data_IF_187750182354
#
_entry.id   IF_187750182354
#
_cell.length_a   1.000
_cell.length_b   1.000
_cell.length_c   1.000
_cell.angle_alpha   90.00
_cell.angle_beta   90.00
_cell.angle_gamma   90.00
#
_symmetry.space_group_name_H-M   'P 1'
#
loop_
_entity.id
_entity.type
_entity.pdbx_description
1 polymer ?
#
# COMPACT_ATOMS: atom_id res chain seq x y z
N UNK A 1 22.47 -16.45 0.15
CA UNK A 1 22.20 -15.35 -1.33
C UNK A 1 21.22 -14.43 -1.23
N UNK A 2 19.72 -14.69 -0.70
CA UNK A 2 18.67 -14.26 -0.48
C UNK A 2 18.65 -13.18 0.83
N UNK A 3 19.25 -13.62 1.50
CA UNK A 3 19.83 -12.52 2.78
C UNK A 3 19.73 -11.02 2.10
N UNK A 4 20.64 -11.28 0.81
CA UNK A 4 21.21 -10.30 0.93
C UNK A 4 20.11 -8.91 -0.07
N UNK A 5 19.01 -9.91 -0.51
CA UNK A 5 17.84 -9.18 -0.80
C UNK A 5 17.58 -8.34 0.18
N UNK A 6 17.12 -9.02 1.63
CA UNK A 6 16.43 -8.05 2.74
C UNK A 6 17.54 -6.82 3.02
N UNK A 7 18.67 -7.21 3.03
CA UNK A 7 19.83 -5.66 3.66
C UNK A 7 19.53 -4.97 2.42
N UNK A 8 19.25 -4.93 0.99
CA UNK A 8 19.44 -4.12 0.18
C UNK A 8 17.89 -3.29 0.23
N UNK A 9 16.85 -4.19 0.71
CA UNK A 9 15.81 -3.31 0.71
C UNK A 9 15.53 -2.58 2.18
N UNK A 10 16.26 -3.09 3.36
CA UNK A 10 16.80 -2.18 4.81
C UNK A 10 17.37 -1.10 4.32
N UNK A 11 18.78 -1.42 3.58
CA UNK A 11 19.63 -0.02 3.15
C UNK A 11 18.59 1.15 2.39
N UNK A 12 17.88 0.79 1.14
CA UNK A 12 17.08 1.58 0.59
C UNK A 12 15.63 2.76 1.97
N UNK A 13 15.38 1.67 2.85
CA UNK A 13 14.54 2.47 3.84
C UNK A 13 14.97 3.03 4.44
N UNK A 14 16.46 2.54 5.39
CA UNK A 14 17.44 3.60 6.42
C UNK A 14 17.89 4.92 5.51
N UNK A 15 18.33 4.43 3.49
CA UNK A 15 18.61 5.54 2.85
C UNK A 15 17.50 6.76 2.96
N UNK A 16 16.26 6.67 3.03
CA UNK A 16 15.55 7.59 3.28
C UNK A 16 15.01 8.10 4.39
N UNK A 17 15.36 7.33 4.98
CA UNK A 17 14.87 7.36 7.04
C UNK A 17 15.95 8.73 6.70
N UNK A 18 17.01 8.88 6.18
CA UNK A 18 18.37 9.99 6.53
C UNK A 18 18.29 10.65 5.34
N UNK A 19 17.89 10.69 4.54
CA UNK A 19 17.02 11.57 3.47
C UNK A 19 16.42 12.70 4.62
N UNK A 20 14.92 12.32 5.35
CA UNK A 20 14.09 12.99 5.97
C UNK A 20 15.04 13.53 6.98
N UNK A 21 16.03 12.83 7.66
CA UNK A 21 16.87 14.20 8.88
C UNK A 21 17.68 14.85 7.97
N UNK A 22 18.06 14.94 6.76
CA UNK A 22 19.12 15.36 6.15
C UNK A 22 18.60 15.78 4.55
N UNK A 23 17.22 17.03 4.60
CA UNK A 23 17.10 16.45 3.29
C UNK A 23 17.51 18.00 2.15
N UNK A 24 18.39 18.52 2.72
CA UNK A 24 19.29 19.50 2.03
C UNK A 24 20.43 18.38 1.55
N UNK A 25 21.43 17.58 2.36
CA UNK A 25 22.29 17.10 2.33
C UNK A 25 22.55 15.75 1.15
N UNK A 26 21.28 15.11 1.38
CA UNK A 26 20.86 14.02 0.28
C UNK A 26 19.82 13.78 -0.12
N UNK A 27 19.60 14.50 -0.86
CA UNK A 27 18.08 14.91 -1.97
C UNK A 27 17.88 13.81 -3.12
N UNK A 28 18.95 12.59 -3.08
CA UNK A 28 18.63 11.91 -4.09
C UNK A 28 18.29 10.27 -3.50
N UNK A 29 18.53 10.75 -2.01
CA UNK A 29 18.13 9.62 -1.48
C UNK A 29 16.42 9.39 -1.17
N UNK A 30 15.58 10.09 -1.14
CA UNK A 30 14.21 10.70 -0.77
C UNK A 30 13.27 9.91 -1.85
N UNK A 31 13.31 9.24 -2.72
CA UNK A 31 13.10 8.13 -3.53
C UNK A 31 12.95 6.69 -3.08
N UNK A 32 14.19 6.95 -1.92
CA UNK A 32 14.81 5.67 -1.56
C UNK A 32 13.53 4.78 -1.07
N UNK A 33 12.63 4.95 -0.22
CA UNK A 33 11.40 4.25 0.10
C UNK A 33 11.01 3.74 -0.56
N UNK A 34 10.59 4.69 -2.20
CA UNK A 34 9.71 4.03 -3.02
C UNK A 34 10.19 2.63 -3.59
N UNK A 35 11.80 2.60 -4.02
CA UNK A 35 12.83 1.99 -4.45
C UNK A 35 12.52 0.17 -3.61
N UNK A 36 12.59 0.64 -2.40
CA UNK A 36 12.69 -0.27 -1.59
C UNK A 36 11.15 -1.17 -1.30
N UNK A 37 10.23 -0.68 -1.23
CA UNK A 37 8.95 -1.18 -1.37
C UNK A 37 8.97 -2.03 -2.88
N UNK A 38 9.55 -1.36 -4.05
CA UNK A 38 9.71 -2.11 -5.35
C UNK A 38 10.26 -3.40 -5.26
N UNK A 39 11.31 -3.32 -4.66
CA UNK A 39 12.20 -4.58 -4.62
C UNK A 39 11.53 -5.54 -3.35
N UNK A 40 10.68 -5.02 -2.23
CA UNK A 40 9.87 -6.08 -1.41
C UNK A 40 8.70 -6.68 -2.44
N UNK A 41 7.74 -5.74 -3.26
CA UNK A 41 6.97 -6.41 -3.78
C UNK A 41 7.52 -7.04 -5.35
N UNK A 42 8.19 -6.83 -5.52
CA UNK A 42 8.68 -7.82 -6.79
C UNK A 42 9.36 -9.28 -6.71
N UNK A 43 10.12 -8.94 -5.27
CA UNK A 43 10.25 -10.22 -4.56
C UNK A 43 9.29 -11.34 -4.46
N UNK A 44 8.09 -10.24 -3.73
CA UNK A 44 7.27 -11.43 -3.47
C UNK A 44 6.34 -12.03 -4.65
N UNK A 45 6.19 -11.22 -5.51
CA UNK A 45 5.44 -11.33 -6.68
C UNK A 45 6.02 -12.38 -7.52
N UNK A 46 7.22 -12.63 -7.81
CA UNK A 46 7.94 -13.24 -8.93
C UNK A 46 8.65 -14.52 -8.73
N UNK A 47 9.35 -14.36 -7.02
CA UNK A 47 9.88 -15.19 -6.24
C UNK A 47 9.61 -15.63 -4.68
N UNK A 48 8.43 -15.69 -4.58
CA UNK A 48 8.19 -15.65 -3.00
C UNK A 48 8.55 -16.78 -2.55
N UNK A 49 8.82 -18.02 -3.05
CA UNK A 49 9.28 -19.09 -2.11
C UNK A 49 11.17 -18.97 -1.87
N UNK A 50 11.56 -18.05 -2.95
CA UNK A 50 12.87 -18.24 -2.68
C UNK A 50 13.46 -17.13 -2.17
N UNK A 51 12.26 -16.13 -1.99
CA UNK A 51 12.73 -14.66 -0.87
C UNK A 51 12.52 -15.24 0.32
N UNK A 52 11.63 -15.79 0.77
CA UNK A 52 11.33 -16.19 1.81
C UNK A 52 12.22 -17.62 2.86
N UNK A 53 12.69 -18.06 1.92
CA UNK A 53 13.39 -19.75 2.16
C UNK A 53 14.58 -19.25 3.05
N UNK A 54 15.45 -17.73 2.96
CA UNK A 54 16.13 -17.18 4.17
C UNK A 54 15.51 -17.47 5.56
N UNK A 55 14.27 -17.37 5.77
CA UNK A 55 13.20 -17.00 7.11
C UNK A 55 12.76 -18.40 7.69
N UNK A 56 12.84 -19.08 6.38
CA UNK A 56 11.21 -20.26 6.78
C UNK A 56 12.13 -21.53 6.33
N UNK A 57 12.45 -22.76 7.49
CA UNK A 57 12.82 -23.64 6.81
C UNK A 57 11.88 -25.05 6.56
N UNK A 58 11.85 -25.63 6.05
CA UNK A 58 11.03 -26.94 5.29
C UNK A 58 10.84 -26.66 4.09
N UNK A 59 9.71 -27.45 3.34
CA UNK A 59 9.00 -27.81 2.20
C UNK A 59 8.34 -26.35 2.10
N UNK A 60 8.96 -25.51 1.21
CA UNK A 60 7.70 -24.74 0.80
C UNK A 60 7.18 -24.88 -0.50
N UNK A 61 5.52 -25.06 0.16
CA UNK A 61 4.60 -25.67 -1.28
C UNK A 61 3.95 -24.20 -2.21
N UNK A 62 3.65 -24.81 -3.28
CA UNK A 62 2.34 -23.64 -4.07
C UNK A 62 1.73 -22.77 -3.15
N UNK A 63 1.14 -23.24 -1.85
CA UNK A 63 0.00 -22.44 -1.48
C UNK A 63 0.94 -21.35 -0.17
N UNK A 64 2.08 -21.95 0.10
CA UNK A 64 2.82 -20.89 0.77
C UNK A 64 3.42 -19.60 -0.14
N UNK A 65 3.63 -20.04 -1.18
CA UNK A 65 4.30 -19.12 -2.48
C UNK A 65 2.69 -18.09 -3.04
N UNK A 66 1.75 -18.80 -3.00
CA UNK A 66 0.85 -18.15 -3.66
C UNK A 66 0.31 -17.13 -2.94
N UNK A 67 -0.11 -17.42 -1.17
CA UNK A 67 -0.57 -16.69 -0.32
C UNK A 67 0.56 -15.61 0.15
N UNK A 68 1.94 -15.81 -0.24
CA UNK A 68 2.73 -14.85 0.02
C UNK A 68 2.34 -13.80 -0.74
N UNK A 69 2.52 -14.12 -2.35
CA UNK A 69 2.28 -12.94 -3.17
C UNK A 69 0.92 -12.25 -3.23
N UNK A 70 0.11 -12.31 -2.32
CA UNK A 70 -1.22 -11.22 -2.06
C UNK A 70 -0.68 -9.93 -1.21
N UNK A 71 0.90 -9.83 -0.81
CA UNK A 71 1.48 -8.82 -0.48
C UNK A 71 2.05 -8.14 -0.89
N UNK A 72 2.32 -8.64 -2.15
CA UNK A 72 3.30 -8.08 -3.01
C UNK A 72 2.58 -6.57 -4.12
N UNK A 73 1.07 -6.78 -4.11
CA UNK A 73 0.19 -5.40 -5.01
C UNK A 73 0.27 -4.18 -3.76
N UNK A 74 0.41 -4.37 -2.31
CA UNK A 74 0.01 -3.21 -1.58
C UNK A 74 1.59 -2.53 -1.77
N UNK A 75 2.59 -3.36 -1.79
CA UNK A 75 4.08 -2.75 -1.98
C UNK A 75 4.38 -2.09 -2.87
N UNK A 76 3.78 -2.79 -4.56
CA UNK A 76 4.04 -2.46 -5.43
C UNK A 76 2.96 -1.00 -5.79
N UNK A 77 2.15 -0.70 -5.38
CA UNK A 77 0.94 0.40 -5.38
C UNK A 77 1.66 1.53 -4.57
N UNK A 78 2.15 0.91 -3.82
CA UNK A 78 3.20 1.88 -2.34
C UNK A 78 3.65 3.07 -3.27
N UNK A 79 5.06 2.07 -4.01
CA UNK A 79 6.03 1.80 -4.74
C UNK A 79 5.27 3.14 -5.92
N UNK A 80 4.94 2.78 -6.74
CA UNK A 80 3.97 3.36 -7.66
C UNK A 80 3.93 5.30 -7.08
N UNK A 81 3.28 4.91 -5.95
CA UNK A 81 2.70 6.25 -5.60
C UNK A 81 3.97 7.20 -5.26
N UNK A 82 4.86 6.45 -4.12
CA UNK A 82 6.16 6.59 -3.57
C UNK A 82 7.18 7.81 -4.67
N UNK A 83 6.95 7.05 -5.92
CA UNK A 83 8.01 7.22 -7.32
C UNK A 83 7.32 8.48 -8.04
N UNK A 84 5.97 8.36 -8.21
CA UNK A 84 4.93 9.68 -8.91
C UNK A 84 5.69 11.06 -8.15
N UNK A 85 5.82 11.79 -9.60
CA UNK A 85 6.29 12.95 -10.12
C UNK A 85 5.43 14.05 -9.24
N UNK A 86 4.03 13.56 -8.61
CA UNK A 86 3.32 14.91 -7.83
C UNK A 86 3.68 15.08 -6.51
N UNK A 87 4.51 13.73 -6.36
CA UNK A 87 5.15 13.87 -4.61
C UNK A 87 4.29 13.16 -3.58
N UNK A 88 4.58 12.43 -2.75
CA UNK A 88 3.91 11.92 -1.66
C UNK A 88 3.72 13.59 -1.09
N UNK A 89 2.48 14.39 -1.01
CA UNK A 89 2.56 15.04 0.38
C UNK A 89 2.91 14.32 1.86
N UNK A 90 4.35 14.66 2.04
CA UNK A 90 4.77 14.34 3.74
C UNK A 90 3.81 15.23 4.77
N UNK A 91 2.88 14.59 4.25
CA UNK A 91 1.89 15.10 5.34
C UNK A 91 1.83 13.67 6.17
N UNK A 92 1.87 13.95 7.59
CA UNK A 92 1.76 13.45 8.65
C UNK A 92 0.76 12.08 9.01
N UNK A 93 -0.75 12.61 8.29
CA UNK A 93 -1.69 11.06 8.62
C UNK A 93 -1.38 10.30 7.45
N UNK A 94 -0.88 10.47 6.01
CA UNK A 94 -0.50 9.48 5.00
C UNK A 94 0.90 8.78 6.03
N UNK A 95 2.05 9.95 6.26
CA UNK A 95 3.28 9.16 7.16
C UNK A 95 2.79 8.19 7.99
N UNK A 96 1.73 8.58 8.95
CA UNK A 96 1.13 7.66 9.71
C UNK A 96 0.27 6.48 9.42
N UNK A 97 -0.13 6.86 8.80
CA UNK A 97 -0.71 5.12 7.23
C UNK A 97 0.05 4.17 7.28
N UNK A 98 1.11 4.52 6.66
CA UNK A 98 2.09 3.99 6.28
C UNK A 98 2.65 3.22 7.82
N UNK A 99 3.29 4.08 8.26
CA UNK A 99 3.95 3.78 9.98
C UNK A 99 3.08 2.62 10.36
N UNK A 100 1.63 2.91 10.71
CA UNK A 100 0.88 2.03 11.37
C UNK A 100 0.50 0.95 10.70
N UNK A 101 0.66 0.38 9.04
CA UNK A 101 0.03 -0.62 8.46
C UNK A 101 1.52 -1.07 8.82
N UNK A 102 2.68 -0.43 8.85
CA UNK A 102 3.95 -1.54 9.18
C UNK A 102 4.25 -1.93 9.97
N UNK A 103 4.17 -1.00 11.27
CA UNK A 103 4.06 -1.39 12.87
C UNK A 103 2.91 -2.90 12.86
N UNK A 104 1.66 -2.73 12.07
CA UNK A 104 0.48 -4.28 12.54
C UNK A 104 1.28 -5.32 11.40
N UNK A 105 2.43 -5.22 10.08
CA UNK A 105 2.94 -6.18 9.76
C UNK A 105 3.85 -6.51 10.44
N UNK A 106 4.82 -6.22 11.08
CA UNK A 106 5.93 -6.27 11.79
C UNK A 106 5.48 -6.85 13.60
N UNK A 107 4.23 -6.44 14.06
CA UNK A 107 3.65 -7.10 15.08
C UNK A 107 3.00 -8.76 14.23
N UNK A 108 2.32 -8.88 13.38
CA UNK A 108 1.78 -10.26 13.09
C UNK A 108 2.76 -10.63 12.83
N UNK A 109 4.20 -10.77 12.28
CA UNK A 109 4.78 -11.81 11.94
C UNK A 109 5.40 -12.15 13.11
N UNK A 110 5.93 -11.13 14.40
CA UNK A 110 6.41 -11.59 15.61
C UNK A 110 5.54 -12.36 16.48
N UNK A 111 4.81 -11.99 16.31
CA UNK A 111 3.35 -12.55 16.88
C UNK A 111 3.17 -13.88 16.92
N UNK A 112 2.71 -13.91 15.48
CA UNK A 112 3.56 -15.01 14.64
C UNK A 112 4.74 -16.03 14.69
N UNK A 113 5.78 -15.42 15.00
CA UNK A 113 7.22 -16.05 14.93
C UNK A 113 7.02 -16.45 16.67
N UNK A 114 6.74 -15.92 18.05
CA UNK A 114 6.43 -16.35 19.12
C UNK A 114 5.37 -17.35 19.44
N UNK A 115 3.94 -17.61 18.54
CA UNK A 115 3.41 -18.66 18.78
C UNK A 115 3.92 -19.73 18.15
N UNK A 116 4.67 -19.64 17.16
CA UNK A 116 5.45 -20.86 16.49
C UNK A 116 6.47 -21.67 17.44
N UNK A 117 7.24 -20.66 17.87
CA UNK A 117 7.77 -21.24 18.98
C UNK A 117 7.15 -21.71 20.22
N UNK A 118 6.52 -21.55 20.81
CA UNK A 118 5.66 -21.76 22.06
C UNK A 118 4.66 -22.70 22.10
N UNK A 119 3.82 -22.81 20.54
CA UNK A 119 2.82 -23.92 20.91
C UNK A 119 3.33 -24.49 19.25
N UNK A 120 3.55 -26.03 19.99
CA UNK A 120 4.06 -27.06 18.60
C UNK A 120 2.96 -27.25 17.75
N UNK A 121 2.73 -26.40 17.02
CA UNK A 121 1.79 -26.08 15.67
C UNK A 121 1.74 -26.93 14.14
N UNK A 122 1.08 -27.62 13.93
CA UNK A 122 1.66 -27.98 12.90
C UNK A 122 2.31 -26.90 11.50
N UNK A 123 3.37 -26.97 11.02
CA UNK A 123 3.92 -26.13 9.87
C UNK A 123 4.78 -25.90 9.92
N UNK A 124 5.58 -24.69 8.94
CA UNK A 124 7.59 -24.91 8.57
C UNK A 124 7.91 -24.80 9.50
N UNK A 125 9.33 -25.08 10.01
CA UNK A 125 9.96 -24.58 10.95
C UNK A 125 10.50 -23.06 10.90
N UNK A 126 10.81 -22.39 11.61
CA UNK A 126 11.14 -21.29 11.77
C UNK A 126 12.69 -20.90 11.82
N UNK A 127 13.18 -20.27 10.91
CA UNK A 127 14.73 -20.50 10.68
C UNK A 127 15.16 -19.42 11.70
N UNK A 128 16.48 -19.85 11.96
CA UNK A 128 17.36 -18.28 13.01
C UNK A 128 17.42 -17.09 12.93
N UNK A 129 17.20 -17.19 11.32
CA UNK A 129 17.09 -15.94 10.63
C UNK A 129 15.33 -15.23 10.55
N UNK A 130 14.68 -15.89 10.75
CA UNK A 130 13.14 -15.10 10.55
C UNK A 130 13.06 -13.94 11.41
N UNK A 131 13.42 -13.65 12.18
CA UNK A 131 13.05 -12.16 13.22
C UNK A 131 14.08 -11.17 12.38
N UNK A 132 15.22 -11.26 12.00
CA UNK A 132 16.29 -10.54 11.43
C UNK A 132 15.61 -10.56 10.52
N UNK A 133 14.69 -11.20 9.40
CA UNK A 133 14.36 -10.53 8.28
C UNK A 133 13.36 -9.70 8.69
N UNK A 134 12.01 -9.83 9.15
CA UNK A 134 11.39 -9.36 9.68
C UNK A 134 11.75 -8.24 10.19
N UNK A 135 12.64 -7.70 11.22
CA UNK A 135 13.54 -6.81 10.89
C UNK A 135 14.16 -5.74 9.96
N UNK A 136 14.72 -6.51 8.89
CA UNK A 136 15.33 -5.91 7.72
C UNK A 136 14.15 -5.51 7.22
N UNK A 137 13.03 -6.11 7.09
CA UNK A 137 11.92 -5.42 6.01
C UNK A 137 10.84 -4.80 6.61
N UNK A 138 10.07 -5.19 7.75
CA UNK A 138 9.02 -4.36 8.10
C UNK A 138 9.37 -3.60 9.19
N UNK A 139 10.55 -4.45 10.23
CA UNK A 139 11.28 -2.94 10.99
C UNK A 139 12.15 -1.82 10.58
N UNK A 140 12.50 -2.16 9.69
CA UNK A 140 13.16 -1.08 8.33
C UNK A 140 12.16 -0.09 8.00
N UNK A 141 10.98 -0.68 7.05
CA UNK A 141 10.25 0.09 6.73
C UNK A 141 8.88 1.22 7.62
N UNK A 142 9.16 0.08 9.12
CA UNK A 142 8.23 1.07 10.00
C UNK A 142 9.49 2.19 10.49
N UNK A 143 10.50 1.64 10.86
CA UNK A 143 11.61 2.50 11.34
C UNK A 143 11.70 4.05 10.42
N UNK A 144 12.11 3.81 9.16
CA UNK A 144 11.39 4.92 7.97
C UNK A 144 10.58 5.84 8.11
N UNK A 145 9.30 5.42 8.08
CA UNK A 145 7.96 5.83 8.69
C UNK A 145 7.97 6.64 9.62
N UNK A 146 8.32 6.47 10.96
CA UNK A 146 8.40 6.87 12.23
C UNK A 146 9.60 8.16 12.20
N UNK A 147 10.71 7.73 11.51
CA UNK A 147 11.56 8.92 11.35
C UNK A 147 10.96 10.27 10.13
N UNK A 148 10.27 9.72 9.22
CA UNK A 148 10.15 10.56 8.13
C UNK A 148 9.10 11.45 9.26
N UNK A 149 7.94 10.61 10.04
CA UNK A 149 6.90 11.31 10.84
C UNK A 149 7.26 12.49 11.66
N UNK A 150 8.25 11.94 12.60
CA UNK A 150 8.89 12.81 13.30
C UNK A 150 9.83 14.02 12.70
N UNK A 151 10.31 13.79 11.54
CA UNK A 151 11.09 15.11 10.67
C UNK A 151 10.20 15.82 10.48
N UNK A 152 9.09 15.93 9.94
CA UNK A 152 8.12 16.18 9.39
C UNK A 152 7.92 17.97 10.02
N UNK A 153 8.18 18.69 10.01
CA UNK A 153 7.64 19.76 10.70
C UNK A 153 6.75 20.83 9.75
N UNK A 154 5.45 20.55 9.96
CA UNK A 154 4.42 21.19 9.66
C UNK A 154 4.07 22.70 10.24
N UNK A 155 4.70 23.93 9.10
CA UNK A 155 4.14 25.24 10.36
C UNK A 155 2.90 25.75 9.68
N UNK A 156 2.35 26.75 10.75
CA UNK A 156 0.85 26.89 10.65
C UNK A 156 0.80 27.84 9.06
N UNK A 157 1.79 27.99 8.64
CA UNK A 157 1.30 28.69 7.18
C UNK A 157 0.96 28.09 6.59
N UNK A 158 1.80 26.65 6.16
CA UNK A 158 1.58 25.60 5.08
C UNK A 158 0.22 24.53 5.96
N UNK A 159 -0.82 25.16 6.80
CA UNK A 159 -1.82 24.51 7.18
C UNK A 159 -3.02 25.33 6.80
N UNK A 160 -2.60 26.59 6.96
CA UNK A 160 -2.90 27.99 6.00
C UNK A 160 -3.75 27.35 5.06
N UNK A 161 -2.01 27.50 4.21
CA UNK A 161 -2.57 27.65 2.42
C UNK A 161 -3.38 26.27 2.49
N UNK A 162 -2.84 24.95 2.87
CA UNK A 162 -3.83 23.83 2.61
C UNK A 162 -5.11 24.01 3.09
N UNK A 163 -5.57 24.77 3.88
CA UNK A 163 -7.55 25.16 4.10
C UNK A 163 -7.76 26.14 2.82
N UNK A 164 -6.63 26.73 2.61
CA UNK A 164 -6.87 28.04 1.28
C UNK A 164 -6.81 27.18 0.43
N UNK A 165 -6.32 26.47 -0.27
CA UNK A 165 -5.79 25.50 -1.34
C UNK A 165 -7.44 24.60 -1.54
N UNK A 166 -7.88 23.95 -0.64
CA UNK A 166 -9.26 23.53 -0.27
C UNK A 166 -10.26 24.03 -0.31
N UNK A 167 -10.52 25.01 -0.03
CA UNK A 167 -11.37 25.97 -0.02
C UNK A 167 -11.37 26.78 -1.63
N UNK A 168 -10.50 26.95 -2.07
CA UNK A 168 -10.18 27.53 -3.32
C UNK A 168 -10.77 26.45 -4.47
N UNK A 169 -10.67 24.99 -4.06
CA UNK A 169 -11.37 24.03 -5.16
C UNK A 169 -12.40 23.68 -5.05
N UNK A 170 -13.42 23.99 -4.07
CA UNK A 170 -14.75 23.96 -3.52
C UNK A 170 -15.46 25.05 -4.68
N UNK A 171 -14.55 26.14 -3.70
CA UNK A 171 -14.76 27.56 -4.80
C UNK A 171 -15.13 27.41 -6.54
N UNK A 172 -14.04 26.99 -6.84
CA UNK A 172 -13.86 26.72 -8.31
C UNK A 172 -14.50 25.04 -8.82
N UNK A 173 -15.82 24.89 -7.93
CA UNK A 173 -16.65 23.74 -8.67
C UNK A 173 -15.22 22.62 -8.80
N UNK A 174 -14.70 22.61 -8.77
CA UNK A 174 -13.19 21.38 -8.98
C UNK A 174 -13.37 20.15 -7.53
N UNK A 175 -13.95 20.70 -6.51
CA UNK A 175 -14.46 19.57 -5.29
C UNK A 175 -15.75 19.02 -5.96
N UNK A 176 -15.53 17.49 -5.58
CA UNK A 176 -16.55 16.21 -5.98
C UNK A 176 -17.10 15.65 -4.68
N UNK A 177 -18.00 15.48 -4.09
CA UNK A 177 -18.86 14.54 -3.45
C UNK A 177 -19.16 13.20 -3.95
N UNK A 178 -18.85 13.06 -5.23
CA UNK A 178 -19.30 11.72 -5.94
C UNK A 178 -17.49 11.36 -5.40
N UNK A 179 -16.68 11.81 -5.61
CA UNK A 179 -15.53 11.45 -5.55
C UNK A 179 -14.86 11.09 -3.92
N UNK A 180 -15.27 12.13 -3.03
CA UNK A 180 -15.22 11.78 -1.45
C UNK A 180 -16.16 10.88 -0.93
N UNK A 181 -17.22 10.56 -1.62
CA UNK A 181 -17.92 9.11 -1.38
C UNK A 181 -17.40 8.02 -2.01
N UNK A 182 -16.34 8.05 -2.73
CA UNK A 182 -16.25 6.96 -3.91
C UNK A 182 -14.61 6.62 -2.68
N UNK A 183 -13.73 7.57 -2.20
CA UNK A 183 -12.93 7.23 -1.44
C UNK A 183 -13.34 6.43 -0.23
N UNK A 184 -14.85 6.93 0.31
CA UNK A 184 -15.00 6.18 1.67
C UNK A 184 -15.62 4.93 1.57
N UNK A 185 -15.82 4.83 0.05
CA UNK A 185 -16.54 3.34 0.38
C UNK A 185 -15.07 2.35 -0.24
N UNK A 186 -14.26 3.06 -0.49
CA UNK A 186 -12.76 2.34 -0.68
C UNK A 186 -12.27 2.30 0.54
N UNK A 187 -12.25 2.81 1.56
CA UNK A 187 -11.75 2.92 2.70
C UNK A 187 -12.48 2.27 3.17
N UNK A 188 -14.24 2.16 3.62
CA UNK A 188 -15.09 1.35 4.23
C UNK A 188 -14.58 -0.37 3.73
N UNK A 189 -14.77 -0.22 2.41
CA UNK A 189 -14.13 -2.13 1.73
C UNK A 189 -13.09 -2.55 2.31
N UNK A 190 -12.02 -1.77 2.49
CA UNK A 190 -10.27 -2.16 2.27
C UNK A 190 -10.76 -1.83 4.05
N UNK A 191 -10.93 -1.73 4.90
CA UNK A 191 -11.60 -1.94 5.98
C UNK A 191 -11.73 -3.07 6.92
N UNK A 192 -13.28 -3.18 6.18
CA UNK A 192 -13.93 -4.52 6.06
C UNK A 192 -12.85 -5.92 5.75
N UNK A 193 -12.17 -5.74 4.24
CA UNK A 193 -10.83 -7.00 4.09
C UNK A 193 -10.32 -6.89 5.39
N UNK A 194 -9.77 -5.94 5.72
CA UNK A 194 -8.38 -5.92 7.24
C UNK A 194 -9.40 -6.62 8.20
N UNK A 195 -10.47 -6.31 8.93
CA UNK A 195 -11.18 -6.91 9.76
C UNK A 195 -10.93 -8.45 9.83
N UNK A 196 -11.90 -8.46 8.23
CA UNK A 196 -11.99 -10.15 8.67
C UNK A 196 -10.73 -10.79 8.54
N UNK A 197 -9.99 -10.65 7.21
CA UNK A 197 -8.83 -11.38 7.45
C UNK A 197 -8.17 -11.10 8.97
N UNK A 198 -8.40 -10.34 9.98
CA UNK A 198 -7.67 -10.44 11.11
C UNK A 198 -7.99 -11.18 11.73
N UNK A 199 -9.66 -10.95 12.53
CA UNK A 199 -10.17 -11.84 12.96
C UNK A 199 -10.22 -13.72 12.69
N UNK A 200 -10.48 -13.61 11.12
CA UNK A 200 -11.15 -14.91 10.63
C UNK A 200 -10.11 -15.55 9.98
N UNK A 201 -8.74 -15.63 9.91
CA UNK A 201 -8.17 -16.41 8.48
C UNK A 201 -8.60 -17.66 8.55
N UNK A 202 -8.29 -18.27 9.36
CA UNK A 202 -8.38 -19.40 9.12
C UNK A 202 -9.94 -20.43 8.55
N UNK A 203 -10.48 -19.34 8.85
CA UNK A 203 -12.11 -19.57 8.08
C UNK A 203 -12.02 -19.30 6.75
N UNK A 204 -11.60 -18.24 6.60
CA UNK A 204 -11.59 -17.69 4.86
C UNK A 204 -10.36 -18.77 4.38
N UNK A 205 -9.55 -19.15 4.93
CA UNK A 205 -8.48 -20.13 4.00
C UNK A 205 -9.32 -21.44 3.58
N UNK A 206 -9.93 -22.09 4.46
CA UNK A 206 -10.66 -23.35 4.75
C UNK A 206 -11.54 -23.59 3.82
N UNK A 207 -12.47 -22.09 3.64
CA UNK A 207 -13.59 -21.71 2.65
C UNK A 207 -13.06 -21.91 1.61
N UNK A 208 -11.76 -20.83 1.06
CA UNK A 208 -10.97 -20.35 -0.58
C UNK A 208 -10.29 -21.84 -0.88
N UNK A 209 -9.64 -22.87 -0.14
CA UNK A 209 -8.49 -23.44 -0.54
C UNK A 209 -9.22 -24.45 -0.55
N UNK A 210 -8.66 -25.52 -1.85
CA UNK A 210 -8.89 -27.20 -2.10
C UNK A 210 -8.57 -27.49 -0.59
N UNK A 211 -9.22 -28.62 -0.36
CA UNK A 211 -9.25 -29.38 1.05
C UNK A 211 -8.02 -30.41 0.63
N UNK A 212 -7.24 -30.33 -0.05
CA UNK A 212 -5.90 -31.28 -0.53
C UNK A 212 -4.53 -30.74 -0.09
N UNK A 213 -5.34 -29.60 0.33
CA UNK A 213 -3.79 -28.31 1.24
C UNK A 213 -4.30 -28.29 2.24
N UNK A 214 -3.49 -28.98 3.78
CA UNK A 214 -3.18 -29.21 4.62
C UNK A 214 -2.43 -27.59 4.78
N UNK A 215 -3.43 -26.60 5.35
CA UNK A 215 -3.32 -25.73 5.98
C UNK A 215 -2.71 -25.72 8.06
N UNK A 216 -1.45 -24.77 7.66
CA UNK A 216 -0.59 -24.61 9.10
C UNK A 216 -0.98 -23.03 9.35
N UNK A 217 0.06 -22.45 10.46
CA UNK A 217 0.34 -21.92 10.86
C UNK A 217 1.06 -20.92 10.15
N UNK A 218 1.80 -20.88 8.57
CA UNK A 218 2.21 -19.99 7.93
C UNK A 218 1.39 -18.86 6.93
N UNK A 219 0.21 -19.99 6.53
CA UNK A 219 -0.86 -20.09 5.99
C UNK A 219 -1.61 -19.02 6.37
N UNK A 220 -2.11 -19.04 7.68
CA UNK A 220 -2.67 -18.35 8.52
C UNK A 220 -1.96 -16.82 8.88
N UNK A 221 -0.83 -17.11 8.62
CA UNK A 221 0.05 -15.40 8.76
C UNK A 221 0.06 -14.77 7.50
N UNK A 222 0.22 -15.41 6.76
CA UNK A 222 -0.23 -14.84 5.19
C UNK A 222 -1.10 -13.95 4.79
N UNK A 223 -2.32 -15.07 5.20
CA UNK A 223 -3.73 -14.50 5.34
C UNK A 223 -4.06 -13.28 5.99
N UNK A 224 -3.46 -12.88 7.36
CA UNK A 224 -3.53 -11.92 8.39
C UNK A 224 -2.57 -11.09 7.70
N UNK A 225 -1.73 -11.03 7.30
CA UNK A 225 -0.39 -10.23 6.72
C UNK A 225 -1.23 -9.20 5.65
N UNK A 226 -1.78 -10.37 4.96
CA UNK A 226 -2.68 -9.42 3.75
C UNK A 226 -3.90 -8.62 4.21
N UNK A 227 -4.57 -8.96 5.29
CA UNK A 227 -5.35 -7.84 6.29
C UNK A 227 -4.80 -6.97 6.51
N UNK A 228 -3.74 -6.89 7.32
CA UNK A 228 -2.54 -6.09 7.81
C UNK A 228 -2.73 -5.07 6.98
N UNK A 229 -1.98 -5.18 5.61
CA UNK A 229 -1.76 -4.41 4.14
C UNK A 229 -2.90 -3.89 3.52
N UNK A 230 -3.82 -4.27 3.72
CA UNK A 230 -5.66 -3.80 3.88
C UNK A 230 -5.73 -2.37 4.48
N UNK A 231 -5.19 -2.27 5.42
CA UNK A 231 -5.22 -0.87 6.32
C UNK A 231 -4.79 0.41 5.96
N UNK A 232 -3.48 -0.01 4.64
CA UNK A 232 -3.02 1.02 4.36
C UNK A 232 -4.06 1.49 3.48
N UNK A 233 -4.48 1.03 1.94
CA UNK A 233 -5.61 1.65 1.47
C UNK A 233 -6.57 2.33 2.22
N UNK A 234 -6.80 1.70 3.04
CA UNK A 234 -8.44 1.70 4.01
C UNK A 234 -7.96 2.94 4.68
N UNK A 235 -6.93 3.55 5.57
CA UNK A 235 -6.25 4.87 6.11
C UNK A 235 -5.99 6.05 4.76
N UNK A 236 -5.08 5.51 3.93
CA UNK A 236 -4.92 6.86 3.00
C UNK A 236 -6.00 6.84 2.12
N UNK A 237 -7.72 6.44 2.11
CA UNK A 237 -8.21 6.98 1.14
C UNK A 237 -9.07 7.56 2.26
N UNK A 238 -9.30 7.59 3.53
CA UNK A 238 -9.81 8.42 4.13
C UNK A 238 -9.65 10.23 4.02
N UNK A 239 -8.03 9.65 4.12
CA UNK A 239 -7.13 10.99 4.01
C UNK A 239 -6.69 11.82 2.86
N UNK A 240 -6.97 10.53 1.64
CA UNK A 240 -6.60 11.47 -0.16
C UNK A 240 -7.70 12.15 -0.10
N UNK A 241 -9.04 12.54 0.51
CA UNK A 241 -10.32 13.38 -0.50
C UNK A 241 -9.72 14.64 0.22
N UNK A 242 -8.81 14.93 1.08
CA UNK A 242 -8.58 16.23 1.73
C UNK A 242 -7.02 16.71 0.50
N UNK A 243 -6.38 16.24 -0.51
CA UNK A 243 -5.39 16.35 -0.65
C UNK A 243 -5.80 16.83 -2.52
N UNK A 244 -4.59 17.68 -3.09
CA UNK A 244 -4.63 18.31 -4.31
C UNK A 244 -5.46 17.40 -5.32
N UNK A 245 -6.30 17.90 -6.22
CA UNK A 245 -6.71 16.59 -7.37
C UNK A 245 -5.30 15.89 -7.88
N UNK A 246 -4.50 16.17 -8.33
CA UNK A 246 -3.12 15.40 -8.94
C UNK A 246 -3.30 14.33 -8.34
N UNK A 247 -2.86 14.86 -6.88
CA UNK A 247 -2.52 13.72 -6.06
C UNK A 247 -3.75 12.82 -5.74
N UNK A 248 -4.67 13.13 -5.54
CA UNK A 248 -5.96 12.03 -5.66
C UNK A 248 -5.75 11.56 -7.09
N UNK A 249 -5.50 11.77 -7.93
CA UNK A 249 -5.55 10.92 -9.37
C UNK A 249 -4.21 9.85 -9.24
N UNK A 250 -3.31 10.26 -8.94
CA UNK A 250 -1.96 9.57 -8.31
C UNK A 250 -2.29 8.12 -7.19
N UNK A 251 -3.04 8.13 -6.38
CA UNK A 251 -3.33 7.68 -5.65
C UNK A 251 -4.10 6.84 -5.92
N UNK A 252 -5.32 6.98 -6.89
CA UNK A 252 -6.50 6.19 -7.59
C UNK A 252 -5.36 5.40 -8.38
N UNK A 253 -4.67 5.89 -9.47
CA UNK A 253 -3.75 4.88 -9.72
C UNK A 253 -2.94 3.87 -9.41
N UNK A 254 -2.50 4.84 -8.13
CA UNK A 254 -1.51 3.14 -7.20
C UNK A 254 -2.71 2.22 -6.44
N UNK A 255 -4.23 2.59 -6.20
CA UNK A 255 -5.18 1.49 -5.66
C UNK A 255 -5.34 0.85 -7.57
N UNK A 256 -5.26 1.06 -8.20
CA UNK A 256 -5.55 0.52 -9.24
C UNK A 256 -4.81 -0.79 -9.40
N UNK A 257 -3.12 -0.56 -9.28
CA UNK A 257 -2.07 -1.27 -9.72
C UNK A 257 -2.37 -2.03 -8.27
N UNK A 258 -2.62 -2.09 -7.61
CA UNK A 258 -3.04 -2.86 -6.37
C UNK A 258 -4.04 -3.86 -6.57
N UNK A 259 -5.11 -3.36 -6.93
CA UNK A 259 -6.08 -4.15 -6.89
C UNK A 259 -6.37 -4.78 -8.26
N UNK A 260 -5.56 -4.35 -9.57
CA UNK A 260 -5.36 -5.29 -10.84
C UNK A 260 -4.60 -6.32 -10.44
N UNK A 261 -3.78 -6.23 -9.68
CA UNK A 261 -2.64 -7.20 -9.40
C UNK A 261 -3.24 -8.26 -8.52
N UNK A 262 -4.07 -7.91 -7.45
CA UNK A 262 -4.69 -8.97 -6.59
C UNK A 262 -5.72 -9.84 -7.41
N UNK A 263 -6.32 -8.99 -8.28
CA UNK A 263 -7.42 -9.76 -10.05
C UNK A 263 -6.95 -10.82 -10.09
N UNK A 264 -5.40 -10.62 -10.89
CA UNK A 264 -4.46 -11.18 -11.54
C UNK A 264 -4.15 -12.41 -10.72
N UNK A 265 -3.67 -12.35 -9.42
CA UNK A 265 -3.62 -13.21 -8.42
C UNK A 265 -4.74 -14.82 -8.40
N UNK A 266 -6.05 -13.93 -8.22
CA UNK A 266 -7.28 -14.81 -8.03
C UNK A 266 -7.13 -15.62 -9.36
N UNK A 267 -6.80 -14.73 -10.54
CA UNK A 267 -7.42 -15.50 -11.94
C UNK A 267 -6.10 -16.82 -12.05
N UNK A 268 -4.42 -16.64 -11.39
CA UNK A 268 -3.96 -17.27 -11.45
C UNK A 268 -3.77 -18.57 -10.54
N UNK A 269 -4.40 -18.14 -9.26
CA UNK A 269 -4.91 -19.28 -7.93
C UNK A 269 -5.80 -20.35 -8.79
N UNK A 270 -6.90 -19.72 -9.59
CA UNK A 270 -7.71 -20.78 -9.97
C UNK A 270 -7.01 -21.65 -11.61
N UNK A 271 -7.02 -20.87 -12.12
CA UNK A 271 -7.08 -21.60 -13.18
C UNK A 271 -5.47 -22.10 -13.81
N UNK A 272 -3.81 -21.34 -13.04
CA UNK A 272 -2.67 -22.07 -13.46
C UNK A 272 -2.31 -22.71 -12.34
N UNK A 273 -2.37 -22.07 -10.49
CA UNK A 273 -2.87 -23.47 -9.75
C UNK A 273 -3.23 -24.00 -8.94
N UNK A 274 -4.66 -24.44 -9.64
CA UNK A 274 -6.12 -25.08 -9.10
C UNK A 274 -5.78 -25.13 -7.38
N UNK A 275 -5.18 -24.02 -6.71
CA UNK A 275 -5.01 -23.51 -5.38
C UNK A 275 -6.53 -23.82 -4.41
N UNK A 276 -7.54 -23.31 -5.12
CA UNK A 276 -9.17 -22.88 -4.54
C UNK A 276 -9.85 -23.84 -5.15
N UNK A 277 -10.46 -24.02 -3.66
CA UNK A 277 -11.82 -24.95 -4.16
C UNK A 277 -12.84 -24.09 -4.21
N UNK A 278 -14.09 -24.53 -4.90
CA UNK A 278 -15.26 -24.05 -5.65
C UNK A 278 -15.65 -22.61 -5.09
N UNK A 279 -15.72 -22.27 -3.88
CA UNK A 279 -16.07 -21.70 -2.87
C UNK A 279 -15.42 -20.25 -2.97
N UNK A 280 -13.96 -20.09 -4.16
CA UNK A 280 -13.32 -19.13 -3.99
C UNK A 280 -13.94 -17.74 -5.20
N UNK A 281 -14.75 -18.33 -5.40
CA UNK A 281 -15.50 -17.22 -6.73
C UNK A 281 -15.86 -16.05 -6.11
N UNK A 282 -16.70 -16.44 -4.82
CA UNK A 282 -16.86 -15.36 -4.04
C UNK A 282 -15.79 -14.09 -3.79
N UNK A 283 -14.76 -14.11 -3.38
CA UNK A 283 -13.38 -13.47 -3.36
C UNK A 283 -12.98 -13.59 -4.69
N UNK A 284 -13.11 -14.05 -6.06
CA UNK A 284 -12.84 -13.30 -7.41
C UNK A 284 -13.69 -12.56 -7.81
N UNK A 285 -14.99 -12.77 -7.56
CA UNK A 285 -16.16 -11.71 -7.96
C UNK A 285 -16.53 -10.31 -7.15
N UNK A 286 -15.48 -10.45 -5.98
CA UNK A 286 -15.28 -8.96 -5.06
C UNK A 286 -14.46 -8.60 -5.73
N UNK A 287 -13.22 -9.18 -5.67
CA UNK A 287 -12.08 -8.35 -6.22
C UNK A 287 -12.50 -7.82 -8.02
N UNK A 288 -13.14 -8.56 -8.74
CA UNK A 288 -13.73 -7.71 -9.80
C UNK A 288 -14.41 -6.61 -9.70
N UNK A 289 -15.22 -6.61 -9.02
CA UNK A 289 -16.24 -5.52 -8.12
C UNK A 289 -15.11 -4.25 -7.74
N UNK A 290 -14.45 -4.70 -7.06
CA UNK A 290 -13.69 -3.86 -6.56
C UNK A 290 -12.67 -3.08 -7.62
N UNK A 291 -12.14 -3.84 -8.63
CA UNK A 291 -11.06 -3.11 -9.34
C UNK A 291 -12.09 -2.63 -10.57
N UNK A 292 -13.11 -2.93 -10.67
CA UNK A 292 -13.95 -2.53 -11.77
C UNK A 292 -14.53 -0.76 -11.14
N UNK A 293 -14.75 -0.54 -10.03
CA UNK A 293 -15.01 0.47 -9.30
C UNK A 293 -14.19 1.35 -9.20
N UNK A 294 -13.06 0.83 -8.97
CA UNK A 294 -11.95 1.90 -9.34
C UNK A 294 -11.71 2.40 -10.42
N UNK A 295 -11.37 1.88 -11.27
CA UNK A 295 -11.24 1.97 -12.79
C UNK A 295 -12.73 3.19 -13.07
N UNK A 296 -13.86 2.94 -12.85
CA UNK A 296 -14.72 3.98 -13.13
C UNK A 296 -14.24 4.83 -12.11
N UNK A 297 -14.04 5.21 -11.15
CA UNK A 297 -13.83 6.40 -10.15
C UNK A 297 -12.29 7.01 -10.97
N UNK A 298 -11.42 6.25 -11.24
CA UNK A 298 -10.00 6.71 -11.65
C UNK A 298 -10.92 7.56 -13.08
N UNK A 299 -11.49 6.92 -14.16
CA UNK A 299 -12.16 7.31 -15.08
C UNK A 299 -12.47 8.56 -15.17
N UNK A 300 -13.48 8.71 -13.88
CA UNK A 300 -14.32 9.88 -13.80
C UNK A 300 -13.43 11.20 -12.90
N UNK A 301 -12.59 10.46 -12.18
CA UNK A 301 -11.69 11.91 -11.55
C UNK A 301 -10.47 12.47 -12.65
N UNK A 302 -10.00 11.78 -13.60
CA UNK A 302 -9.11 12.20 -14.55
C UNK A 302 -9.70 12.85 -15.33
N UNK A 303 -11.11 12.47 -16.07
CA UNK A 303 -11.59 13.33 -16.92
C UNK A 303 -12.47 14.59 -15.76
N UNK A 304 -13.13 14.15 -14.88
CA UNK A 304 -13.00 15.20 -13.99
C UNK A 304 -12.44 16.46 -13.92
N UNK A 305 -11.27 16.33 -13.60
CA UNK A 305 -9.69 17.16 -13.26
C UNK A 305 -9.09 18.10 -14.86
N UNK A 306 -9.11 16.64 -15.88
CA UNK A 306 -8.90 17.61 -17.33
C UNK A 306 -9.50 18.50 -17.92
N UNK A 307 -10.86 18.60 -17.35
CA UNK A 307 -11.74 19.17 -18.35
C UNK A 307 -12.33 20.20 -17.52
N UNK A 308 -11.40 20.56 -16.83
CA UNK A 308 -11.95 21.90 -16.43
C UNK A 308 -11.01 23.10 -17.24
N UNK A 309 -11.88 24.04 -17.74
CA UNK A 309 -11.07 25.23 -18.10
C UNK A 309 -10.34 25.81 -17.38
N UNK A 310 -9.56 26.40 -18.04
CA UNK A 310 -8.46 27.56 -17.40
C UNK A 310 -9.53 28.51 -16.52
N UNK A 311 -9.42 28.55 -15.38
CA UNK A 311 -10.38 29.02 -14.39
C UNK A 311 -10.44 30.76 -14.86
N UNK A 312 -11.51 31.02 -14.77
CA UNK A 312 -11.67 32.68 -14.92
C UNK A 312 -10.65 34.00 -14.22
N UNK A 313 -10.25 33.26 -13.02
CA UNK A 313 -9.40 33.70 -12.22
C UNK A 313 -7.56 33.78 -13.40
N UNK A 314 -7.42 32.98 -13.78
CA UNK A 314 -6.41 32.81 -14.69
C UNK A 314 -7.02 33.98 -15.74
N UNK A 315 -7.93 34.32 -16.30
CA UNK A 315 -8.11 34.91 -17.50
C UNK A 315 -8.28 36.27 -16.83
N UNK A 316 -8.65 36.42 -15.41
CA UNK A 316 -8.27 38.03 -15.06
C UNK A 316 -6.98 38.25 -14.48
N UNK A 317 -6.19 37.16 -14.08
CA UNK A 317 -4.75 37.34 -13.66
C UNK A 317 -3.90 37.90 -15.53
N UNK A 318 -4.43 37.01 -16.43
CA UNK A 318 -3.88 37.20 -17.66
C UNK A 318 -4.62 38.56 -17.82
N UNK A 319 -5.83 38.98 -17.98
CA UNK A 319 -5.93 40.26 -18.50
C UNK A 319 -5.54 41.57 -17.71
N UNK A 320 -5.33 41.07 -16.05
CA UNK A 320 -4.61 42.12 -15.90
C UNK A 320 -3.02 42.26 -15.84
N UNK A 321 -2.32 41.32 -16.30
CA UNK A 321 -0.86 41.08 -17.02
C UNK A 321 -0.94 42.02 -18.13
N UNK A 322 -2.07 41.72 -19.11
CA UNK A 322 -1.65 42.80 -20.04
C UNK A 322 -2.21 43.70 -20.31
N UNK A 323 -3.31 44.25 -19.02
CA UNK A 323 -3.14 45.37 -19.14
C UNK A 323 -2.11 46.57 -18.52
N UNK A 324 -1.03 45.60 -17.64
CA UNK A 324 0.25 45.91 -16.99
C UNK A 324 1.37 46.69 -18.33
N UNK A 325 1.43 45.58 -19.63
CA UNK A 325 2.22 45.73 -19.93
C UNK A 325 1.96 46.74 -21.29
N UNK A 326 0.96 47.43 -21.65
CA UNK A 326 0.31 48.59 -22.44
C UNK A 326 0.58 49.73 -21.67
N UNK A 327 1.37 50.00 -20.65
CA UNK A 327 1.48 51.04 -20.06
C UNK A 327 2.88 51.74 -19.32
#
# INVERSE_FOLDING_TARGET
MWLIVHVLQCACFLASALASLFPNKLPSFRNAAGVGHLLVGLSLLLVPARYNSVAIQGTFDTLHAFLQSYSAPFHLGLAYFLLSPAGLPHQKPFVFARAFTAFMSLFTRLLTAWHLTEKSTRGLLMSDHFILCALLTDGAWLLNEVVTLFSSRRTKQEEIDQMCKRTTLWLEGKGSFYLENAFYIDAGLCLLTALVHFAFPQHILKLITSTEHALDSHHIMWCRMFGCLSLLPALCSLLIRHMSPSVQIHYLGSRLVNQVLIFILNILGHWALSIFSPNHISGFMMSGFVMSFLFSVFYRANSHYQNFPKTRLQNIAESQLLKTKDS
#
